data_IF_511657703957
#
_entry.id   IF_511657703957
#
_cell.length_a   1.000
_cell.length_b   1.000
_cell.length_c   1.000
_cell.angle_alpha   90.00
_cell.angle_beta   90.00
_cell.angle_gamma   90.00
#
_symmetry.space_group_name_H-M   'P 1'
#
loop_
_entity.id
_entity.type
_entity.pdbx_description
1 polymer ?
#
# COMPACT_ATOMS: atom_id res chain seq x y z
N UNK A 1 -2.66 -6.36 -2.61
CA UNK A 1 -1.35 -6.65 -2.30
C UNK A 1 -0.64 -6.28 -2.86
N UNK A 2 1.03 -5.45 -3.20
CA UNK A 2 1.84 -5.02 -4.05
C UNK A 2 1.85 -5.77 -5.56
N UNK A 3 1.28 -6.61 -5.79
CA UNK A 3 1.27 -7.27 -7.29
C UNK A 3 -0.11 -6.65 -7.98
N UNK A 4 -0.90 -6.04 -6.99
CA UNK A 4 -2.08 -5.37 -8.02
C UNK A 4 -1.79 -3.61 -8.33
N UNK A 5 -0.77 -3.34 -7.61
CA UNK A 5 0.07 -2.19 -8.07
C UNK A 5 0.83 -2.47 -9.41
N UNK A 6 1.23 -3.54 -9.91
CA UNK A 6 2.07 -4.48 -10.91
C UNK A 6 3.24 -4.78 -10.85
N UNK A 7 3.39 -4.51 -9.04
CA UNK A 7 5.05 -4.76 -8.80
C UNK A 7 4.91 -6.53 -8.83
N UNK A 8 4.24 -7.44 -10.15
CA UNK A 8 4.13 -8.86 -9.87
C UNK A 8 3.52 -9.41 -10.85
N UNK A 9 2.95 -10.68 -10.47
CA UNK A 9 2.10 -11.13 -11.35
C UNK A 9 1.29 -12.15 -10.67
N UNK A 10 -0.12 -11.92 -11.44
CA UNK A 10 -1.12 -12.92 -11.19
C UNK A 10 -1.17 -14.09 -12.55
N UNK A 11 -0.41 -13.56 -13.23
CA UNK A 11 -0.30 -14.97 -14.66
C UNK A 11 1.24 -14.72 -14.84
N UNK A 12 1.26 -15.89 -15.26
CA UNK A 12 3.13 -15.99 -16.13
C UNK A 12 3.11 -15.04 -17.15
N UNK A 13 2.07 -14.62 -18.07
CA UNK A 13 2.10 -12.91 -18.87
C UNK A 13 2.14 -11.72 -18.46
N UNK A 14 1.69 -11.53 -17.22
CA UNK A 14 1.53 -10.21 -16.96
C UNK A 14 2.96 -9.78 -16.42
N UNK A 15 3.09 -8.31 -17.64
CA UNK A 15 4.09 -7.41 -17.42
C UNK A 15 3.99 -6.64 -16.00
N UNK A 16 5.34 -6.56 -15.63
CA UNK A 16 5.70 -6.55 -13.87
C UNK A 16 5.98 -5.14 -14.25
N UNK A 17 5.45 -4.07 -13.37
CA UNK A 17 5.93 -2.48 -13.60
C UNK A 17 7.30 -2.58 -12.31
N UNK A 18 8.24 -1.84 -13.01
CA UNK A 18 9.71 -2.36 -12.30
C UNK A 18 9.51 -0.97 -11.09
N UNK A 19 8.34 -0.41 -11.21
CA UNK A 19 8.49 1.43 -10.07
C UNK A 19 7.28 0.78 -9.17
N UNK A 20 6.53 -0.12 -9.63
CA UNK A 20 5.43 -0.22 -8.67
C UNK A 20 5.45 -1.21 -7.37
N UNK A 21 5.19 -0.78 -6.33
CA UNK A 21 5.33 -1.27 -4.77
C UNK A 21 4.86 -0.59 -3.68
N UNK A 22 5.36 -1.20 -2.54
CA UNK A 22 5.08 -0.16 -1.34
C UNK A 22 5.81 0.08 -0.61
N UNK A 23 5.87 0.55 0.48
CA UNK A 23 6.70 1.48 1.32
C UNK A 23 5.79 1.11 3.14
N UNK A 24 6.05 0.48 3.76
CA UNK A 24 5.47 0.44 5.14
C UNK A 24 6.43 1.20 5.77
N UNK A 25 6.04 2.59 6.70
CA UNK A 25 6.74 3.27 7.15
C UNK A 25 7.02 2.62 9.14
N UNK A 26 5.80 1.99 9.13
CA UNK A 26 5.72 1.96 11.02
C UNK A 26 4.79 -0.11 11.20
N UNK A 27 5.72 -0.43 11.91
CA UNK A 27 5.19 -1.65 12.61
C UNK A 27 3.82 -1.58 13.52
N UNK A 28 3.54 -3.07 13.87
CA UNK A 28 2.39 -3.04 14.65
C UNK A 28 3.12 -2.44 16.10
N UNK A 29 2.27 -1.62 16.67
CA UNK A 29 2.12 -0.91 18.03
C UNK A 29 3.33 -0.01 17.80
N UNK A 30 3.66 0.82 16.85
CA UNK A 30 4.19 1.99 16.48
C UNK A 30 3.06 2.55 16.87
N UNK A 31 3.68 4.31 17.35
CA UNK A 31 2.60 5.30 17.61
C UNK A 31 2.74 6.21 16.39
N UNK A 32 1.72 6.50 16.03
CA UNK A 32 1.64 7.47 14.95
C UNK A 32 0.75 9.01 14.73
N UNK A 33 1.02 10.07 14.83
CA UNK A 33 0.16 11.05 14.36
C UNK A 33 -0.39 11.14 13.19
N UNK A 34 -1.32 12.16 13.37
CA UNK A 34 -2.22 13.03 12.22
C UNK A 34 -1.39 13.58 10.86
N UNK A 35 -1.28 13.03 10.33
CA UNK A 35 -0.35 13.29 9.04
C UNK A 35 0.91 12.59 8.94
N UNK A 36 1.18 11.53 9.80
CA UNK A 36 2.11 10.63 9.40
C UNK A 36 1.48 9.71 8.14
N UNK A 37 2.77 9.08 7.53
CA UNK A 37 2.89 8.16 6.37
C UNK A 37 2.75 6.58 7.17
N UNK A 38 1.59 6.14 7.03
CA UNK A 38 1.71 5.06 7.30
C UNK A 38 2.01 3.59 6.30
N UNK A 39 1.56 4.11 4.55
CA UNK A 39 2.20 3.38 3.55
C UNK A 39 2.63 4.49 2.52
N UNK A 40 3.35 4.66 1.82
CA UNK A 40 3.46 4.74 1.12
C UNK A 40 3.32 3.78 -0.88
N UNK A 41 2.77 4.00 -1.91
CA UNK A 41 2.43 3.35 -2.90
C UNK A 41 3.17 3.74 -4.35
N UNK A 42 3.30 2.85 -4.91
CA UNK A 42 4.05 3.22 -6.22
C UNK A 42 3.42 2.66 -7.50
N UNK A 43 2.84 3.22 -8.86
CA UNK A 43 2.30 2.49 -9.38
C UNK A 43 2.17 3.29 -11.04
N UNK A 44 2.31 3.08 -11.87
CA UNK A 44 2.82 3.67 -13.32
C UNK A 44 0.68 3.87 -13.08
N UNK A 45 0.06 2.80 -12.60
CA UNK A 45 -1.41 2.76 -12.86
C UNK A 45 -2.39 3.85 -11.58
N UNK A 46 -3.00 4.71 -12.09
CA UNK A 46 -3.52 5.83 -10.71
C UNK A 46 -4.85 5.38 -10.58
N UNK A 47 -5.52 3.97 -10.98
CA UNK A 47 -6.94 3.80 -10.46
C UNK A 47 -6.23 2.28 -9.88
N UNK A 48 -5.03 2.22 -10.29
CA UNK A 48 -4.79 0.76 -9.27
C UNK A 48 -4.75 1.34 -8.04
N UNK A 49 -3.55 2.45 -7.86
CA UNK A 49 -3.37 3.26 -6.79
C UNK A 49 -4.21 4.06 -5.94
N UNK A 50 -5.76 4.53 -6.54
CA UNK A 50 -6.65 5.11 -5.88
C UNK A 50 -7.50 3.81 -4.93
N UNK A 51 -7.45 3.13 -5.94
CA UNK A 51 -8.15 1.38 -5.72
C UNK A 51 -7.23 0.48 -4.65
N UNK A 52 -5.97 0.87 -4.22
CA UNK A 52 -5.49 0.25 -3.71
C UNK A 52 -5.26 0.86 -1.97
N UNK A 53 -4.86 2.24 -2.21
CA UNK A 53 -5.40 3.25 -1.10
C UNK A 53 -6.67 2.94 -0.01
N UNK A 54 -7.72 3.19 -0.87
CA UNK A 54 -9.33 2.78 -0.42
C UNK A 54 -9.06 0.81 0.65
N UNK A 55 -8.82 0.05 -0.53
CA UNK A 55 -8.76 -1.46 0.49
C UNK A 55 -7.76 -1.46 1.24
N UNK A 56 -6.44 -0.61 2.01
CA UNK A 56 -5.54 -0.41 2.73
C UNK A 56 -5.87 -0.32 3.68
N UNK A 57 -6.59 0.99 3.35
CA UNK A 57 -6.99 1.94 4.52
C UNK A 57 -8.06 0.75 5.44
N UNK A 58 -9.04 -0.01 4.96
CA UNK A 58 -9.92 -0.49 5.58
C UNK A 58 -9.24 -1.91 6.10
N UNK A 59 -8.35 -2.27 5.84
CA UNK A 59 -7.21 -3.03 6.83
C UNK A 59 -6.24 -3.04 7.93
N UNK A 60 -6.23 -1.63 8.24
CA UNK A 60 -5.24 -0.84 9.34
C UNK A 60 -6.54 -0.36 10.36
N UNK A 61 -5.73 -0.80 11.46
CA UNK A 61 -6.85 -0.36 12.58
C UNK A 61 -5.76 0.53 13.50
N UNK A 62 -6.17 1.60 13.80
CA UNK A 62 -5.68 2.90 14.76
C UNK A 62 -6.23 2.54 15.74
N UNK A 63 -6.20 2.31 17.44
CA UNK A 63 -6.27 2.67 18.55
C UNK A 63 -5.36 4.18 19.15
N UNK A 64 -6.72 4.45 19.61
CA UNK A 64 -6.13 5.62 20.85
C UNK A 64 -5.73 4.82 22.21
N UNK A 65 -4.77 5.01 22.47
CA UNK A 65 -4.20 5.12 24.02
C UNK A 65 -3.98 6.15 25.02
N UNK A 66 -4.96 6.09 26.35
CA UNK A 66 -4.83 6.86 27.20
C UNK A 66 -3.87 6.43 28.31
#
# INVERSE_FOLDING_TARGET
DAIDLGAGRRKSTDTIDPKAGMLVHVSIGDKVSPGDPVFTLFSDNEKALKKKLKEIGERVKLRIEN
#
